data_IF_120533890257
#
_entry.id   IF_120533890257
#
_cell.length_a   1.000
_cell.length_b   1.000
_cell.length_c   1.000
_cell.angle_alpha   90.00
_cell.angle_beta   90.00
_cell.angle_gamma   90.00
#
_symmetry.space_group_name_H-M   'P 1'
#
loop_
_entity.id
_entity.type
_entity.pdbx_description
1 polymer ?
#
# COMPACT_ATOMS: atom_id res chain seq x y z
N UNK A 1 -9.86 13.96 -4.66
CA UNK A 1 -8.04 14.01 -4.36
C UNK A 1 -7.90 12.95 -4.91
N UNK A 2 -6.12 12.87 -5.02
CA UNK A 2 -5.78 11.90 -5.13
C UNK A 2 -4.83 11.14 -3.81
N UNK A 3 -4.64 10.19 -3.22
CA UNK A 3 -4.31 9.76 -2.12
C UNK A 3 -2.95 8.35 -2.56
N UNK A 4 -1.75 8.97 -1.75
CA UNK A 4 -0.91 7.88 -1.96
C UNK A 4 -0.80 7.12 -1.47
N UNK A 5 -0.59 5.68 -1.43
CA UNK A 5 -0.75 4.28 -1.10
C UNK A 5 0.36 3.17 -0.80
N UNK A 6 0.68 3.34 0.20
CA UNK A 6 2.00 2.16 -0.16
C UNK A 6 0.86 0.76 0.37
N UNK A 7 1.40 -0.38 -0.25
CA UNK A 7 0.56 -1.31 -0.04
C UNK A 7 1.76 -2.39 0.23
N UNK A 8 1.99 -3.11 1.45
CA UNK A 8 2.93 -3.67 2.28
C UNK A 8 2.32 -5.42 2.20
N UNK A 9 2.97 -6.03 1.76
CA UNK A 9 3.33 -7.75 1.82
C UNK A 9 4.22 -8.42 2.13
N UNK A 10 4.66 -9.10 2.94
CA UNK A 10 6.42 -9.66 3.02
C UNK A 10 7.06 -8.77 2.90
N UNK A 11 8.14 -8.91 1.88
CA UNK A 11 9.26 -8.26 1.69
C UNK A 11 8.96 -7.18 -0.02
N UNK A 12 7.96 -7.23 -0.40
CA UNK A 12 7.25 -6.75 -1.21
C UNK A 12 6.92 -5.12 -0.94
N UNK A 13 6.74 -3.89 -1.52
CA UNK A 13 6.36 -3.19 -1.33
C UNK A 13 5.79 -2.31 -2.72
N UNK A 14 4.56 -1.57 -2.89
CA UNK A 14 3.93 -1.24 -3.78
C UNK A 14 3.37 0.08 -3.60
N UNK A 15 4.45 1.04 -4.07
CA UNK A 15 4.27 2.57 -3.93
C UNK A 15 2.96 2.81 -5.43
N UNK A 16 1.93 3.25 -4.87
CA UNK A 16 0.73 3.53 -6.18
C UNK A 16 -0.10 4.78 -5.28
N UNK A 17 -0.37 5.65 -6.52
CA UNK A 17 -1.72 6.80 -5.97
C UNK A 17 -3.02 6.23 -6.59
N UNK A 18 -4.40 6.42 -5.78
CA UNK A 18 -5.78 6.17 -6.37
C UNK A 18 -6.30 7.70 -5.94
N UNK A 19 -7.69 7.61 -6.71
CA UNK A 19 -8.62 8.40 -6.32
C UNK A 19 -8.85 7.97 -5.05
N UNK A 20 -9.25 8.96 -4.40
CA UNK A 20 -10.02 8.92 -2.91
C UNK A 20 -11.25 8.26 -2.68
N UNK A 21 -12.11 8.38 -4.00
CA UNK A 21 -13.28 8.13 -4.39
C UNK A 21 -12.87 6.47 -4.75
N UNK A 22 -12.29 5.78 -4.89
CA UNK A 22 -12.01 4.63 -5.25
C UNK A 22 -12.38 3.22 -4.63
N UNK A 23 -12.68 2.37 -5.01
CA UNK A 23 -13.23 1.50 -4.35
C UNK A 23 -12.31 0.47 -3.85
N UNK A 24 -12.00 -0.26 -2.99
CA UNK A 24 -11.27 -1.48 -2.49
C UNK A 24 -10.87 -2.50 -3.92
N UNK A 25 -12.25 -2.64 -4.26
CA UNK A 25 -12.19 -3.43 -5.32
C UNK A 25 -11.39 -3.02 -6.65
N UNK A 26 -11.44 -1.94 -6.86
CA UNK A 26 -10.39 -0.72 -8.11
C UNK A 26 -8.95 -1.08 -7.49
N UNK A 27 -8.86 -0.62 -5.97
CA UNK A 27 -7.60 -1.08 -5.36
C UNK A 27 -6.82 -2.52 -6.06
N UNK A 28 -7.71 -3.69 -5.97
CA UNK A 28 -7.34 -4.76 -5.67
C UNK A 28 -7.38 -5.49 -7.19
N UNK A 29 -7.88 -4.73 -8.08
CA UNK A 29 -7.13 -4.90 -9.85
C UNK A 29 -5.88 -4.37 -9.97
N UNK A 30 -5.35 -2.95 -9.62
CA UNK A 30 -3.97 -2.52 -9.51
C UNK A 30 -2.97 -3.66 -9.00
N UNK A 31 -3.64 -3.97 -7.60
CA UNK A 31 -2.70 -5.05 -7.24
C UNK A 31 -2.74 -6.12 -7.68
N UNK A 32 -3.68 -7.05 -8.11
CA UNK A 32 -3.77 -7.87 -9.74
C UNK A 32 -2.58 -7.85 -10.40
N UNK A 33 -2.80 -6.46 -11.34
CA UNK A 33 -2.05 -6.21 -12.33
C UNK A 33 -0.02 -6.59 -12.13
N UNK A 34 -0.18 -6.45 -11.01
CA UNK A 34 1.63 -6.33 -10.13
C UNK A 34 1.54 -7.65 -9.58
N UNK A 35 1.02 -7.83 -8.59
CA UNK A 35 1.28 -9.10 -7.78
C UNK A 35 0.21 -10.45 -9.08
N UNK A 36 -0.13 -10.47 -9.88
CA UNK A 36 -1.35 -11.96 -10.78
C UNK A 36 -1.41 -12.38 -9.77
N UNK A 37 -2.51 -11.82 -8.84
CA UNK A 37 -3.22 -12.76 -7.80
C UNK A 37 -4.59 -12.28 -7.99
N UNK A 38 -5.48 -13.14 -8.52
CA UNK A 38 -7.41 -12.68 -8.54
C UNK A 38 -7.79 -11.48 -7.22
N UNK A 39 -8.68 -10.36 -7.31
CA UNK A 39 -9.17 -9.91 -6.11
C UNK A 39 -9.76 -10.80 -5.11
N UNK A 40 -10.30 -11.51 -5.14
CA UNK A 40 -10.88 -12.18 -4.27
C UNK A 40 -9.78 -13.20 -3.57
N UNK A 41 -8.81 -13.27 -4.09
CA UNK A 41 -7.53 -13.57 -2.94
C UNK A 41 -6.92 -12.84 -2.14
N UNK A 42 -7.19 -11.58 -2.62
CA UNK A 42 -6.30 -10.53 -1.79
C UNK A 42 -7.25 -9.97 -0.79
N UNK A 43 -6.70 -9.62 0.53
CA UNK A 43 -7.06 -9.12 2.03
C UNK A 43 -6.36 -7.34 1.75
N UNK A 44 -6.77 -6.87 1.87
CA UNK A 44 -6.34 -5.14 1.97
C UNK A 44 -6.36 -4.52 3.83
N UNK A 45 -6.18 -4.07 4.47
CA UNK A 45 -5.74 -4.16 5.74
C UNK A 45 -5.14 -2.38 5.78
N UNK A 46 -6.23 -1.52 6.25
CA UNK A 46 -5.95 -0.31 6.63
C UNK A 46 -4.71 -0.16 7.74
N UNK A 47 -3.42 -0.19 7.41
CA UNK A 47 -2.61 0.11 8.66
C UNK A 47 -3.15 1.36 9.29
N UNK A 48 -3.82 1.35 10.82
CA UNK A 48 -3.88 2.02 11.73
C UNK A 48 -2.98 1.62 12.39
N UNK A 49 -2.32 2.61 12.73
CA UNK A 49 -1.06 3.33 13.97
C UNK A 49 -1.21 2.13 15.34
N UNK A 50 -0.76 0.84 14.72
CA UNK A 50 -0.40 -0.43 15.81
C UNK A 50 1.12 0.43 16.18
N UNK A 51 1.60 1.26 17.06
CA UNK A 51 3.01 1.28 17.42
C UNK A 51 3.30 -0.22 18.12
N UNK A 52 3.62 -0.78 16.85
CA UNK A 52 4.94 -2.24 17.41
C UNK A 52 5.37 -2.94 16.58
N UNK A 53 5.30 -2.08 15.40
CA UNK A 53 6.64 -2.88 14.27
C UNK A 53 7.43 -1.62 13.84
N UNK A 54 7.95 -0.50 14.61
CA UNK A 54 9.33 0.18 14.68
C UNK A 54 10.51 -0.44 14.70
N UNK A 55 10.76 -1.80 13.48
CA UNK A 55 11.95 -1.85 13.41
C UNK A 55 11.91 -2.39 11.65
N UNK A 56 11.89 -1.63 10.83
CA UNK A 56 12.04 -1.90 9.24
C UNK A 56 11.95 -0.81 8.63
N UNK A 57 11.71 0.59 9.05
CA UNK A 57 12.05 1.55 7.94
C UNK A 57 13.23 1.69 7.29
N UNK A 58 12.96 1.18 5.86
CA UNK A 58 14.18 1.33 4.76
C UNK A 58 14.60 3.02 5.13
N UNK A 59 15.88 3.52 4.78
CA UNK A 59 16.31 4.77 4.68
C UNK A 59 15.54 5.44 3.61
N UNK A 60 14.97 4.77 2.60
CA UNK A 60 14.53 5.63 1.58
C UNK A 60 13.57 6.21 2.04
N UNK A 61 12.43 6.07 2.84
CA UNK A 61 10.90 6.29 3.26
C UNK A 61 11.48 7.89 4.18
N UNK A 62 12.90 8.07 5.13
CA UNK A 62 13.01 9.29 5.80
C UNK A 62 12.88 10.44 4.54
N UNK A 63 13.45 9.86 3.58
CA UNK A 63 13.77 11.53 2.39
C UNK A 63 12.60 12.12 1.63
N UNK A 64 11.60 11.17 2.05
CA UNK A 64 10.11 11.59 1.59
C UNK A 64 9.37 12.52 2.64
N UNK A 65 9.85 12.25 3.74
CA UNK A 65 9.25 13.31 4.40
C UNK A 65 10.02 14.51 4.86
N UNK A 66 10.88 14.95 3.99
CA UNK A 66 11.66 16.12 4.86
C UNK A 66 11.42 17.49 3.39
N UNK A 67 10.66 16.78 2.54
CA UNK A 67 10.50 17.90 0.81
C UNK A 67 9.44 18.61 1.28
#
# INVERSE_FOLDING_TARGET
MDVFLMIRRHKTTIFTDAKESSTVFELKRIVEGILKRPPDEQRLYKMMYLKHCALSLSPALQNCQMS
#
